data_IF_441023461464
#
_entry.id   IF_441023461464
#
_cell.length_a   1.000
_cell.length_b   1.000
_cell.length_c   1.000
_cell.angle_alpha   90.00
_cell.angle_beta   90.00
_cell.angle_gamma   90.00
#
_symmetry.space_group_name_H-M   'P 1'
#
loop_
_entity.id
_entity.type
_entity.pdbx_description
1 polymer ?
#
# COMPACT_ATOMS: atom_id res chain seq x y z
N UNK A 1 -0.06 39.48 40.17
CA UNK A 1 -0.70 39.57 39.03
C UNK A 1 0.38 39.11 37.64
N UNK A 2 1.45 38.72 37.65
CA UNK A 2 2.59 37.86 36.79
C UNK A 2 2.08 36.73 36.98
N UNK A 3 1.77 35.92 38.17
CA UNK A 3 2.23 34.64 37.91
C UNK A 3 0.58 34.11 36.95
N UNK A 4 -0.41 34.88 37.38
CA UNK A 4 -1.43 34.41 36.61
C UNK A 4 -1.66 34.62 35.14
N UNK A 5 -0.50 35.82 34.60
CA UNK A 5 -0.91 35.96 33.31
C UNK A 5 0.26 34.98 32.54
N UNK A 6 1.30 34.40 33.31
CA UNK A 6 2.07 33.27 33.24
C UNK A 6 1.19 32.03 32.67
N UNK A 7 0.62 31.72 34.04
CA UNK A 7 -0.18 30.70 33.76
C UNK A 7 -1.08 30.57 32.26
N UNK A 8 -1.72 31.68 32.51
CA UNK A 8 -2.75 31.76 31.04
C UNK A 8 -2.07 31.61 29.89
N UNK A 9 -0.93 32.39 29.44
CA UNK A 9 -0.08 32.32 28.39
C UNK A 9 0.92 30.69 28.29
N UNK A 10 0.91 30.12 29.30
CA UNK A 10 1.04 28.87 29.23
C UNK A 10 0.17 28.04 28.69
N UNK A 11 -0.83 27.90 29.18
CA UNK A 11 -2.34 27.45 28.92
C UNK A 11 -2.49 27.87 27.48
N UNK A 12 -2.71 28.97 27.01
CA UNK A 12 -2.98 29.69 25.38
C UNK A 12 -2.19 28.69 24.80
N UNK A 13 -0.24 28.17 25.18
CA UNK A 13 0.31 28.26 23.98
C UNK A 13 0.18 26.51 24.09
N UNK A 14 -0.09 25.72 25.35
CA UNK A 14 -0.93 24.54 25.28
C UNK A 14 -2.00 24.23 24.35
N UNK A 15 -2.70 25.14 24.31
CA UNK A 15 -3.78 24.82 23.73
C UNK A 15 -4.08 25.13 21.96
N UNK A 16 -3.01 26.39 21.52
CA UNK A 16 -2.20 26.62 20.33
C UNK A 16 -1.68 25.36 19.85
N UNK A 17 -0.82 24.25 20.50
CA UNK A 17 -0.34 23.30 19.95
C UNK A 17 -0.91 21.94 19.36
N UNK A 18 -2.38 22.14 19.63
CA UNK A 18 -3.45 21.08 20.19
C UNK A 18 -4.22 20.97 19.20
N UNK A 19 -4.42 22.35 17.85
CA UNK A 19 -5.50 22.53 16.80
C UNK A 19 -4.02 22.12 15.56
N UNK A 20 -3.84 20.80 15.40
CA UNK A 20 -3.28 19.89 15.03
C UNK A 20 -4.77 19.64 14.18
N UNK A 21 -4.50 20.16 12.38
CA UNK A 21 -5.76 19.59 11.84
C UNK A 21 -5.20 18.24 11.07
N UNK A 22 -5.98 17.17 11.82
CA UNK A 22 -6.08 15.83 10.96
C UNK A 22 -6.20 15.70 9.96
N UNK A 23 -6.01 16.10 9.07
CA UNK A 23 -6.09 16.07 7.49
C UNK A 23 -5.61 14.43 7.21
N UNK A 24 -6.42 13.31 7.75
CA UNK A 24 -6.39 12.57 7.44
C UNK A 24 -7.01 11.40 6.48
N UNK A 25 -6.61 11.57 5.03
CA UNK A 25 -7.17 10.44 3.76
C UNK A 25 -5.28 10.17 3.62
N UNK A 26 -5.45 9.03 4.22
CA UNK A 26 -4.40 8.07 3.85
C UNK A 26 -5.06 7.16 2.90
N UNK A 27 -3.88 7.05 1.93
CA UNK A 27 -4.04 5.79 0.72
C UNK A 27 -3.91 4.29 1.33
N UNK A 28 -5.20 3.10 1.15
CA UNK A 28 -5.27 1.85 1.74
C UNK A 28 -3.55 1.67 1.95
N UNK A 29 -3.75 1.24 2.85
CA UNK A 29 -2.39 0.10 3.11
C UNK A 29 -2.97 -1.37 3.26
N UNK A 30 -2.53 -2.39 2.39
CA UNK A 30 -2.41 -3.78 2.08
C UNK A 30 -1.36 -4.34 3.07
N UNK A 31 -2.44 -5.64 3.48
CA UNK A 31 -1.23 -6.33 4.88
C UNK A 31 -0.66 -6.99 3.86
N UNK A 32 -0.49 -7.59 3.02
CA UNK A 32 0.07 -8.65 1.98
C UNK A 32 1.01 -7.43 0.74
N UNK A 33 1.43 -6.47 1.04
CA UNK A 33 2.30 -5.67 0.12
C UNK A 33 3.08 -6.07 -0.29
N UNK A 34 3.90 -7.07 1.01
CA UNK A 34 5.05 -7.48 0.84
C UNK A 34 5.09 -8.36 -0.35
N UNK A 35 4.22 -8.88 -1.22
CA UNK A 35 3.60 -9.35 -2.19
C UNK A 35 3.07 -9.17 -3.39
N UNK A 36 3.04 -7.64 -3.59
CA UNK A 36 2.20 -7.03 -4.90
C UNK A 36 2.99 -5.45 -4.09
N UNK A 37 4.11 -5.54 -4.28
CA UNK A 37 4.88 -4.48 -4.00
C UNK A 37 4.73 -3.27 -5.23
N UNK A 38 4.41 -3.41 -6.26
CA UNK A 38 4.32 -1.87 -6.96
C UNK A 38 3.24 -1.33 -6.51
N UNK A 39 2.10 -1.49 -5.97
CA UNK A 39 1.44 -1.00 -5.32
C UNK A 39 1.69 0.50 -3.86
N UNK A 40 3.20 -0.49 -3.42
CA UNK A 40 4.05 0.70 -2.66
C UNK A 40 4.78 1.58 -3.57
N UNK A 41 5.90 0.46 -4.44
CA UNK A 41 6.97 1.31 -5.74
C UNK A 41 6.91 1.23 -6.55
N UNK A 42 6.93 2.10 -7.33
CA UNK A 42 7.09 2.14 -9.17
C UNK A 42 8.12 1.55 -9.26
N UNK A 43 9.23 1.04 -9.12
CA UNK A 43 10.30 0.35 -9.42
C UNK A 43 10.36 -1.17 -9.38
N UNK A 44 9.25 -2.06 -8.31
CA UNK A 44 8.94 -3.07 -8.18
C UNK A 44 9.16 -3.95 -8.75
N UNK A 45 8.15 -3.89 -10.20
CA UNK A 45 7.87 -4.71 -11.46
C UNK A 45 9.48 -5.40 -12.29
N UNK A 46 10.83 -3.98 -12.00
CA UNK A 46 11.85 -4.67 -12.73
C UNK A 46 12.75 -5.36 -11.84
N UNK A 47 11.96 -5.92 -11.10
CA UNK A 47 12.80 -7.19 -10.29
C UNK A 47 12.23 -8.23 -10.49
N UNK A 48 10.89 -8.42 -10.55
CA UNK A 48 10.53 -9.55 -11.72
C UNK A 48 10.74 -10.17 -13.24
N UNK A 49 11.42 -11.53 -13.69
CA UNK A 49 11.34 -11.99 -14.65
C UNK A 49 10.12 -12.05 -15.35
N UNK A 50 9.14 -11.98 -14.38
CA UNK A 50 8.16 -12.79 -14.84
C UNK A 50 6.62 -11.89 -15.19
N UNK A 51 5.97 -12.12 -15.77
CA UNK A 51 4.43 -11.15 -15.82
C UNK A 51 3.83 -11.58 -14.23
N UNK A 52 2.88 -10.43 -13.54
CA UNK A 52 2.16 -11.18 -12.50
C UNK A 52 0.52 -10.08 -12.85
N UNK A 53 -0.33 -10.59 -12.22
CA UNK A 53 -1.59 -10.12 -12.00
C UNK A 53 -2.12 -10.45 -10.59
N UNK A 54 -2.27 -9.06 -10.27
CA UNK A 54 -2.56 -9.72 -8.68
C UNK A 54 -3.99 -8.68 -8.45
N UNK A 55 -4.96 -9.31 -7.85
CA UNK A 55 -5.69 -9.37 -7.12
C UNK A 55 -5.95 -8.86 -5.77
N UNK A 56 -6.40 -7.31 -5.21
CA UNK A 56 -6.53 -8.02 -3.90
C UNK A 56 -8.05 -7.55 -3.18
N UNK A 57 -8.62 -8.31 -2.25
CA UNK A 57 -10.15 -7.67 -1.79
C UNK A 57 -9.74 -7.19 0.10
N UNK A 58 -9.86 -6.27 0.40
CA UNK A 58 -9.74 -5.84 2.08
C UNK A 58 -11.03 -5.21 1.95
N UNK A 59 -11.42 -5.91 3.61
CA UNK A 59 -12.45 -5.46 4.34
C UNK A 59 -12.06 -4.87 5.42
N UNK A 60 -11.79 -4.55 5.87
CA UNK A 60 -11.59 -3.03 6.96
C UNK A 60 -12.84 -3.71 8.36
N UNK A 61 -12.09 -3.43 9.17
CA UNK A 61 -13.59 -2.97 10.58
C UNK A 61 -14.38 -4.09 10.56
N UNK A 62 -14.53 -5.47 9.78
CA UNK A 62 -15.34 -5.97 9.88
C UNK A 62 -16.71 -5.77 10.94
N UNK A 63 -17.92 -5.45 10.85
CA UNK A 63 -18.97 -5.21 12.13
C UNK A 63 -19.08 -3.80 11.96
N UNK A 64 -18.42 -2.70 11.65
CA UNK A 64 -18.70 -1.78 11.47
C UNK A 64 -19.44 -0.99 9.98
N UNK A 65 -20.82 -0.21 10.25
CA UNK A 65 -21.01 -0.10 9.20
C UNK A 65 -20.75 1.25 8.59
N UNK A 66 -20.23 1.15 7.24
CA UNK A 66 -19.91 2.12 6.69
C UNK A 66 -17.89 2.21 6.20
N UNK A 67 -17.31 0.60 7.00
CA UNK A 67 -16.02 0.71 6.91
C UNK A 67 -15.26 0.51 5.79
N UNK A 68 -14.12 0.75 5.90
CA UNK A 68 -13.67 0.43 4.23
C UNK A 68 -13.49 -0.92 3.81
N UNK A 69 -14.07 -0.74 2.46
CA UNK A 69 -13.71 -2.12 1.44
C UNK A 69 -12.99 -1.59 0.52
N UNK A 70 -12.06 -2.16 -0.14
CA UNK A 70 -10.85 -2.15 -1.14
C UNK A 70 -10.69 -3.29 -1.88
N UNK A 71 -10.82 -2.92 -2.99
CA UNK A 71 -10.35 -3.71 -4.57
C UNK A 71 -9.20 -3.31 -5.43
N UNK A 72 -8.08 -4.11 -5.73
CA UNK A 72 -7.28 -3.71 -6.30
C UNK A 72 -6.70 -4.86 -7.20
N UNK A 73 -6.75 -4.19 -8.82
CA UNK A 73 -5.86 -5.06 -9.95
C UNK A 73 -4.75 -4.30 -9.81
N UNK A 74 -3.65 -4.94 -10.23
CA UNK A 74 -2.32 -5.13 -10.44
C UNK A 74 -1.75 -6.11 -11.56
N UNK A 75 -1.16 -5.49 -12.61
CA UNK A 75 -0.61 -6.48 -13.36
C UNK A 75 0.73 -5.57 -13.79
N UNK A 76 1.79 -6.21 -14.10
CA UNK A 76 3.21 -5.74 -14.83
C UNK A 76 3.83 -7.14 -15.43
N UNK A 77 4.34 -6.86 -16.28
CA UNK A 77 5.11 -7.74 -17.86
C UNK A 77 6.58 -7.14 -17.99
N UNK A 78 7.64 -7.70 -17.89
CA UNK A 78 8.52 -7.52 -18.14
C UNK A 78 8.84 -7.45 -19.89
N UNK A 79 9.86 -6.24 -20.47
CA UNK A 79 9.76 -5.75 -21.80
C UNK A 79 10.51 -6.62 -22.57
N UNK A 80 10.71 -7.59 -23.33
CA UNK A 80 11.86 -8.88 -23.61
C UNK A 80 13.03 -7.60 -24.47
N UNK A 81 13.89 -7.85 -23.90
CA UNK A 81 15.59 -7.44 -24.08
C UNK A 81 15.62 -6.10 -23.90
N UNK A 82 15.18 -5.30 -22.86
CA UNK A 82 14.96 -4.07 -22.88
C UNK A 82 15.42 -3.80 -21.47
N UNK A 83 15.05 -4.87 -20.68
CA UNK A 83 15.51 -4.51 -18.95
C UNK A 83 13.85 -3.81 -18.26
N UNK A 84 13.33 -3.24 -19.38
CA UNK A 84 12.36 -2.27 -18.81
C UNK A 84 11.02 -3.39 -18.23
N UNK A 85 10.22 -2.85 -17.45
CA UNK A 85 8.82 -3.29 -16.85
C UNK A 85 7.76 -2.33 -17.35
N UNK A 86 6.63 -2.96 -17.73
CA UNK A 86 5.02 -1.75 -18.01
C UNK A 86 4.45 -2.71 -16.69
N UNK A 87 3.92 -1.49 -15.69
CA UNK A 87 2.59 -1.77 -14.98
C UNK A 87 1.43 -1.18 -14.96
N UNK A 88 0.05 -1.65 -14.94
CA UNK A 88 -1.14 -1.30 -14.84
C UNK A 88 -1.44 -1.68 -13.56
N UNK A 89 -2.26 -0.58 -12.51
CA UNK A 89 -3.07 -0.62 -11.61
C UNK A 89 -4.10 -0.28 -11.00
N UNK A 90 -5.41 -0.94 -11.36
CA UNK A 90 -6.83 -0.14 -10.69
C UNK A 90 -7.11 -0.21 -9.45
N UNK A 91 -7.97 0.60 -8.48
CA UNK A 91 -7.96 0.08 -7.30
C UNK A 91 -9.49 1.22 -7.13
N UNK A 92 -10.10 0.59 -6.44
CA UNK A 92 -11.65 1.11 -5.84
C UNK A 92 -11.81 0.65 -4.39
N UNK A 93 -11.98 1.66 -3.65
CA UNK A 93 -11.94 2.01 -2.68
C UNK A 93 -13.38 2.98 -2.24
N UNK A 94 -14.42 2.18 -1.25
CA UNK A 94 -15.25 2.85 -0.52
C UNK A 94 -15.74 2.74 0.72
N UNK A 95 -15.90 4.04 1.61
CA UNK A 95 -15.61 4.25 2.63
C UNK A 95 -16.85 5.03 2.85
N UNK A 96 -17.87 4.84 3.64
CA UNK A 96 -19.42 4.68 4.19
C UNK A 96 -19.78 5.40 2.16
N UNK A 97 -19.92 7.28 2.03
CA UNK A 97 -20.54 7.39 1.16
C UNK A 97 -19.49 7.83 -0.14
N UNK A 98 -18.29 8.11 0.61
CA UNK A 98 -16.84 8.24 -0.32
C UNK A 98 -16.72 7.39 -0.99
N UNK A 99 -16.13 7.25 -1.99
CA UNK A 99 -15.57 6.52 -3.19
C UNK A 99 -14.23 7.27 -3.80
N UNK A 100 -13.16 6.25 -3.74
CA UNK A 100 -11.90 6.84 -4.49
C UNK A 100 -11.87 5.44 -5.39
N UNK A 101 -11.36 6.18 -6.52
CA UNK A 101 -11.00 4.81 -8.19
C UNK A 101 -10.15 5.40 -8.36
N UNK A 102 -8.79 4.92 -9.00
CA UNK A 102 -7.56 5.23 -9.27
C UNK A 102 -7.06 4.10 -10.25
N UNK A 103 -6.37 4.77 -11.43
CA UNK A 103 -6.06 3.91 -12.56
C UNK A 103 -4.08 3.91 -12.48
N UNK A 104 -3.75 3.57 -12.70
CA UNK A 104 -2.41 3.91 -12.88
C UNK A 104 -1.33 3.04 -13.60
N UNK A 105 -0.40 3.86 -14.64
CA UNK A 105 0.43 2.96 -15.15
C UNK A 105 1.76 3.55 -14.32
N UNK A 106 2.59 1.84 -14.64
CA UNK A 106 3.83 2.09 -14.23
C UNK A 106 4.88 1.94 -15.42
N UNK A 107 6.31 2.77 -15.41
CA UNK A 107 7.14 2.19 -16.34
C UNK A 107 8.20 1.95 -15.33
N UNK A 108 8.85 0.95 -15.20
CA UNK A 108 10.23 0.90 -14.39
C UNK A 108 11.41 0.38 -15.56
N UNK A 109 13.12 0.15 -15.57
CA UNK A 109 13.96 -0.02 -15.58
C UNK A 109 15.22 -0.86 -14.80
N UNK A 110 15.48 -2.14 -14.67
CA UNK A 110 16.42 -2.53 -14.46
C UNK A 110 18.00 -2.31 -14.84
N UNK A 111 18.83 -1.67 -14.07
CA UNK A 111 20.26 -1.51 -14.52
C UNK A 111 20.80 -2.45 -13.71
N UNK A 112 21.67 -3.15 -13.99
CA UNK A 112 22.65 -4.22 -14.17
C UNK A 112 24.27 -3.15 -13.42
N UNK A 113 24.35 -2.90 -12.37
CA UNK A 113 25.77 -2.57 -11.50
C UNK A 113 26.91 -3.49 -11.32
N UNK A 114 26.54 -4.72 -11.12
CA UNK A 114 27.55 -5.75 -11.38
C UNK A 114 26.59 -7.40 -11.26
N UNK A 115 27.65 -8.78 -11.42
CA UNK A 115 27.20 -10.10 -11.75
C UNK A 115 25.73 -9.84 -10.58
N UNK A 116 25.95 -9.43 -9.38
CA UNK A 116 24.71 -9.82 -8.23
C UNK A 116 23.65 -8.78 -7.76
N UNK A 117 24.52 -7.02 -8.29
CA UNK A 117 23.06 -5.87 -7.94
C UNK A 117 22.80 -5.79 -8.98
N UNK A 118 21.34 -5.23 -8.88
CA UNK A 118 21.01 -4.35 -9.98
C UNK A 118 20.16 -3.32 -9.02
N UNK A 119 19.99 -2.06 -10.02
CA UNK A 119 19.34 -0.75 -9.33
C UNK A 119 17.96 -0.91 -10.74
N UNK A 120 16.70 -0.87 -9.98
CA UNK A 120 15.74 -0.41 -10.67
C UNK A 120 15.34 0.88 -10.41
N UNK A 121 14.80 1.96 -11.43
CA UNK A 121 14.29 3.08 -11.10
C UNK A 121 12.50 2.70 -11.82
N UNK A 122 11.49 3.78 -11.05
CA UNK A 122 10.42 3.30 -11.58
C UNK A 122 9.80 5.02 -11.69
N UNK A 123 9.18 5.31 -12.53
CA UNK A 123 8.10 6.38 -12.35
C UNK A 123 6.26 5.69 -12.69
N UNK A 124 5.43 6.70 -12.00
CA UNK A 124 4.28 6.18 -11.77
C UNK A 124 3.77 7.43 -12.56
N UNK A 125 2.40 7.23 -13.50
CA UNK A 125 1.96 8.00 -13.33
C UNK A 125 -0.21 7.89 -13.35
N UNK A 126 -1.05 8.28 -13.02
CA UNK A 126 -2.38 8.01 -12.69
C UNK A 126 -3.15 8.89 -12.69
N UNK A 127 -4.47 8.42 -12.82
CA UNK A 127 -5.66 9.13 -12.50
C UNK A 127 -6.61 8.86 -11.27
N UNK A 128 -6.92 9.76 -10.71
CA UNK A 128 -8.00 9.49 -9.27
C UNK A 128 -9.32 10.22 -9.47
N UNK A 129 -10.44 9.15 -9.20
CA UNK A 129 -11.87 9.97 -8.89
C UNK A 129 -11.89 10.20 -7.74
N UNK A 130 -12.43 11.40 -7.22
CA UNK A 130 -13.08 11.16 -6.00
C UNK A 130 -14.60 11.27 -5.72
N UNK A 131 -15.07 10.34 -5.67
CA UNK A 131 -16.90 10.89 -5.13
C UNK A 131 -17.01 10.68 -3.60
N UNK A 132 -18.41 11.37 -3.45
CA UNK A 132 -19.24 11.90 -2.46
C UNK A 132 -20.63 11.52 -2.45
N UNK A 133 -21.19 10.48 -2.49
CA UNK A 133 -22.62 10.38 -2.73
C UNK A 133 -23.64 10.91 -0.89
N UNK A 134 -23.46 12.53 -1.16
CA UNK A 134 -24.09 13.18 -0.17
C UNK A 134 -25.41 13.03 -0.30
N UNK A 135 -26.41 12.57 -1.32
CA UNK A 135 -27.66 12.60 -1.57
C UNK A 135 -28.45 11.11 -0.64
N UNK A 136 -27.27 10.27 -0.59
CA UNK A 136 -27.48 8.94 -0.09
C UNK A 136 -28.10 9.44 1.83
N UNK A 137 -27.53 10.01 1.90
CA UNK A 137 -27.39 10.97 3.54
C UNK A 137 -28.88 11.34 3.82
N UNK A 138 -29.53 11.53 3.10
CA UNK A 138 -31.47 11.44 3.46
C UNK A 138 -31.31 13.15 4.25
N UNK A 139 -30.28 13.89 4.71
CA UNK A 139 -30.20 14.96 5.09
C UNK A 139 -31.20 15.68 4.26
N UNK A 140 -31.23 17.18 5.09
CA UNK A 140 -32.18 18.32 4.61
C UNK A 140 -30.87 19.70 4.67
N UNK A 141 -29.92 19.18 4.92
CA UNK A 141 -28.54 20.23 5.03
C UNK A 141 -27.86 20.12 3.88
N UNK A 142 -27.80 21.79 3.29
CA UNK A 142 -27.94 22.09 2.00
C UNK A 142 -26.32 21.85 1.65
N UNK A 143 -25.74 21.67 2.49
CA UNK A 143 -23.93 21.52 2.24
C UNK A 143 -23.67 19.80 1.93
N UNK A 144 -25.04 19.60 2.23
CA UNK A 144 -24.80 17.63 1.39
C UNK A 144 -26.12 17.57 0.60
N UNK A 145 -26.35 18.44 -0.01
CA UNK A 145 -27.70 18.53 -1.03
C UNK A 145 -27.31 18.29 -2.44
N UNK A 146 -25.75 17.92 -3.07
CA UNK A 146 -25.21 17.52 -3.91
C UNK A 146 -24.26 16.45 -3.86
N UNK A 147 -24.31 15.48 -4.84
CA UNK A 147 -23.04 14.47 -5.00
C UNK A 147 -22.13 15.63 -5.45
N UNK A 148 -20.66 14.84 -4.96
CA UNK A 148 -19.36 15.76 -5.42
C UNK A 148 -18.45 14.83 -6.28
N UNK A 149 -17.93 15.59 -7.25
CA UNK A 149 -16.74 14.39 -7.62
C UNK A 149 -15.98 15.26 -8.21
N UNK A 150 -14.63 14.78 -7.92
CA UNK A 150 -13.53 15.60 -8.20
C UNK A 150 -12.43 14.57 -8.66
N UNK A 151 -11.68 15.28 -9.87
CA UNK A 151 -10.66 14.38 -10.20
C UNK A 151 -9.48 14.82 -10.27
N UNK A 152 -8.10 14.43 -9.83
CA UNK A 152 -7.14 14.45 -9.55
C UNK A 152 -6.10 13.71 -10.84
N UNK A 153 -5.03 14.16 -11.48
CA UNK A 153 -3.79 13.22 -11.59
C UNK A 153 -2.83 13.13 -10.42
N UNK A 154 -1.54 12.08 -10.46
CA UNK A 154 -0.82 11.61 -9.76
C UNK A 154 0.79 11.40 -10.07
N UNK A 155 1.68 11.54 -9.63
CA UNK A 155 2.87 11.28 -10.57
C UNK A 155 3.36 10.90 -9.21
N UNK A 156 4.12 9.49 -9.36
CA UNK A 156 5.24 8.91 -7.93
C UNK A 156 5.95 8.57 -8.93
N UNK A 157 7.35 8.01 -8.02
CA UNK A 157 8.29 7.53 -8.44
C UNK A 157 9.29 6.44 -7.33
N UNK A 158 10.20 5.53 -8.23
CA UNK A 158 10.84 4.60 -6.90
C UNK A 158 11.81 4.30 -7.27
N UNK A 159 13.16 3.73 -6.18
CA UNK A 159 14.10 3.66 -6.43
C UNK A 159 14.37 2.03 -5.53
N UNK A 160 14.71 0.63 -6.14
CA UNK A 160 15.05 -0.36 -5.71
C UNK A 160 16.40 -0.91 -6.11
N UNK A 161 17.56 -0.71 -4.79
CA UNK A 161 18.74 -1.86 -5.35
C UNK A 161 18.48 -3.08 -4.41
N UNK A 162 18.27 -3.63 -5.69
CA UNK A 162 18.22 -5.67 -4.97
C UNK A 162 19.13 -6.51 -5.79
N UNK A 163 19.22 -7.51 -4.86
CA UNK A 163 20.38 -8.91 -4.96
C UNK A 163 18.91 -9.81 -5.50
N UNK A 164 19.58 -11.32 -5.13
CA UNK A 164 18.43 -12.36 -5.48
C UNK A 164 18.50 -12.65 -3.57
N UNK A 165 19.16 -12.34 -2.18
CA UNK A 165 18.33 -12.49 -1.13
C UNK A 165 17.97 -11.09 -0.72
N UNK A 166 17.90 -10.10 -0.92
CA UNK A 166 18.21 -8.89 -0.46
C UNK A 166 17.70 -7.57 -1.30
N UNK A 167 16.64 -6.98 -0.67
CA UNK A 167 16.43 -5.62 -1.58
C UNK A 167 16.29 -4.54 -0.43
N UNK A 168 16.29 -3.46 -1.10
CA UNK A 168 16.07 -1.65 -0.26
C UNK A 168 15.64 -1.25 -1.50
N UNK A 169 14.50 -0.52 -1.29
CA UNK A 169 13.80 0.60 -1.66
C UNK A 169 13.39 1.84 -1.31
N UNK A 170 12.77 2.60 -1.72
CA UNK A 170 12.63 4.14 -1.81
C UNK A 170 11.41 4.41 -2.79
N UNK A 171 10.43 4.91 -2.17
CA UNK A 171 9.51 5.18 -3.28
C UNK A 171 8.39 6.48 -2.62
N UNK A 172 8.24 7.05 -3.58
CA UNK A 172 6.50 7.97 -3.25
C UNK A 172 5.68 7.73 -4.60
N UNK A 173 5.15 6.84 -4.16
CA UNK A 173 3.88 6.30 -5.54
C UNK A 173 3.38 7.28 -5.41
N UNK A 174 2.56 8.41 -4.44
CA UNK A 174 2.17 9.22 -4.83
C UNK A 174 2.76 11.13 -4.61
N UNK A 175 3.80 11.23 -5.37
CA UNK A 175 4.74 12.54 -5.11
C UNK A 175 3.76 13.80 -5.10
N UNK A 176 3.14 13.87 -5.90
CA UNK A 176 2.47 15.19 -6.36
C UNK A 176 1.34 14.94 -7.42
N UNK A 177 -0.15 15.38 -6.47
CA UNK A 177 -1.19 15.20 -7.30
C UNK A 177 -1.77 16.65 -8.09
N UNK A 178 -2.10 16.66 -8.92
CA UNK A 178 -2.75 17.82 -9.49
C UNK A 178 -4.20 18.09 -9.68
N UNK A 179 -5.20 18.85 -9.60
CA UNK A 179 -6.25 18.93 -9.41
C UNK A 179 -6.79 18.76 -11.15
N UNK A 180 -7.92 18.24 -11.08
CA UNK A 180 -8.34 18.15 -12.51
C UNK A 180 -9.68 19.16 -12.63
N UNK A 181 -9.46 19.74 -13.08
CA UNK A 181 -11.00 21.47 -12.59
C UNK A 181 -11.10 22.12 -11.75
N UNK A 182 -12.14 23.00 -11.96
CA UNK A 182 -12.35 24.28 -10.78
C UNK A 182 -13.32 24.04 -9.76
N UNK A 183 -12.90 23.01 -8.98
CA UNK A 183 -13.57 22.85 -7.64
C UNK A 183 -13.24 23.47 -6.30
N UNK A 184 -14.12 24.51 -6.03
CA UNK A 184 -14.16 25.56 -4.89
C UNK A 184 -13.87 24.21 -3.81
N UNK A 185 -14.22 23.16 -3.60
CA UNK A 185 -13.68 22.07 -2.38
C UNK A 185 -12.76 21.52 -3.15
N UNK A 186 -11.30 21.82 -2.46
CA UNK A 186 -9.76 21.05 -2.59
C UNK A 186 -9.83 19.46 -2.08
N UNK A 187 -9.69 18.26 -1.86
CA UNK A 187 -9.65 17.08 -1.63
C UNK A 187 -7.77 17.14 -1.57
N UNK A 188 -7.37 17.50 -0.29
CA UNK A 188 -6.08 17.15 -0.36
C UNK A 188 -5.48 15.61 -0.56
N UNK A 189 -4.67 15.53 -1.45
CA UNK A 189 -3.65 14.35 -1.21
C UNK A 189 -2.43 14.49 -0.69
N UNK A 190 -2.04 13.80 0.10
CA UNK A 190 -0.57 14.41 0.71
C UNK A 190 0.17 13.40 0.09
N UNK A 191 1.33 13.61 0.24
CA UNK A 191 2.35 12.76 -0.23
C UNK A 191 2.91 11.98 0.35
N UNK A 192 2.74 9.95 0.18
CA UNK A 192 3.44 9.61 0.89
C UNK A 192 5.09 8.92 0.67
N UNK A 193 5.89 8.36 1.24
CA UNK A 193 7.22 8.11 1.32
C UNK A 193 7.15 7.07 1.73
N UNK A 194 8.19 6.38 1.19
CA UNK A 194 7.77 4.56 2.08
C UNK A 194 9.72 4.68 1.79
N UNK A 195 10.57 3.77 2.61
CA UNK A 195 11.40 2.89 2.56
C UNK A 195 11.04 1.19 3.03
N UNK A 196 11.31 0.92 2.20
CA UNK A 196 11.08 -0.93 2.47
C UNK A 196 12.32 -1.80 2.30
N UNK A 197 12.35 -2.67 3.16
CA UNK A 197 13.60 -3.53 3.14
C UNK A 197 13.53 -4.96 3.19
N UNK A 198 14.11 -6.02 2.72
CA UNK A 198 13.83 -7.36 3.26
C UNK A 198 14.78 -7.88 2.84
N UNK A 199 15.45 -9.63 3.37
CA UNK A 199 16.32 -10.03 2.97
C UNK A 199 15.55 -11.90 2.92
N UNK A 200 16.61 -12.40 2.35
CA UNK A 200 15.38 -13.96 2.56
C UNK A 200 16.90 -14.72 2.97
N UNK A 201 16.32 -15.43 3.53
CA UNK A 201 17.66 -16.56 4.69
C UNK A 201 16.98 -18.31 3.95
N UNK A 202 17.80 -18.75 3.94
CA UNK A 202 17.73 -20.13 3.38
C UNK A 202 18.19 -20.66 4.48
N UNK A 203 17.31 -21.43 5.52
CA UNK A 203 17.27 -22.09 6.73
C UNK A 203 17.88 -23.44 6.59
N UNK A 204 17.00 -24.20 5.36
CA UNK A 204 17.41 -25.44 4.60
C UNK A 204 16.71 -25.31 3.24
N UNK A 205 17.00 -26.56 2.73
CA UNK A 205 16.44 -26.58 1.34
C UNK A 205 14.75 -26.45 1.09
N UNK A 206 13.94 -26.70 2.25
CA UNK A 206 13.16 -27.08 2.75
C UNK A 206 12.04 -25.64 2.75
N UNK A 207 13.26 -24.57 4.00
CA UNK A 207 12.52 -23.90 4.65
C UNK A 207 13.41 -22.55 4.19
N UNK A 208 12.47 -21.35 4.32
CA UNK A 208 13.21 -20.23 3.78
C UNK A 208 12.46 -19.58 4.95
N UNK A 209 13.19 -18.15 5.49
CA UNK A 209 12.43 -16.94 6.10
C UNK A 209 12.74 -15.80 5.22
N UNK A 210 11.72 -14.64 5.87
CA UNK A 210 11.98 -13.60 4.32
C UNK A 210 11.31 -12.31 5.99
N UNK A 211 12.40 -11.96 6.67
CA UNK A 211 12.08 -10.71 7.55
C UNK A 211 11.59 -9.71 6.37
N UNK A 212 10.65 -8.39 6.80
CA UNK A 212 11.04 -7.40 5.59
C UNK A 212 10.44 -6.36 6.70
N UNK A 213 10.87 -4.95 6.11
CA UNK A 213 10.52 -3.39 7.64
C UNK A 213 10.01 -2.86 6.11
N UNK A 214 9.00 -2.30 6.64
CA UNK A 214 8.82 -1.27 5.78
C UNK A 214 8.18 0.11 6.79
N UNK A 215 8.74 1.40 6.31
CA UNK A 215 8.73 2.23 7.11
C UNK A 215 7.83 3.67 6.17
N UNK A 216 7.23 4.31 6.88
CA UNK A 216 5.88 5.08 6.10
C UNK A 216 5.97 6.50 6.76
N UNK A 217 6.08 7.87 5.51
CA UNK A 217 5.96 8.92 6.15
C UNK A 217 4.87 9.79 5.34
N UNK A 218 4.06 10.24 5.80
CA UNK A 218 3.11 11.11 5.18
C UNK A 218 2.96 12.52 6.34
N UNK A 219 2.89 13.50 5.40
CA UNK A 219 3.11 14.34 6.25
C UNK A 219 1.91 15.41 6.86
N UNK A 220 1.49 15.44 8.17
CA UNK A 220 0.71 16.04 8.94
C UNK A 220 0.75 14.39 9.50
N UNK A 221 0.95 13.31 9.50
CA UNK A 221 0.97 11.68 10.40
C UNK A 221 2.29 11.85 10.81
N UNK A 222 2.07 11.07 11.80
CA UNK A 222 3.46 10.56 12.54
C UNK A 222 3.88 9.32 11.42
N UNK A 223 5.44 9.33 12.13
CA UNK A 223 5.86 8.31 11.38
C UNK A 223 5.75 6.80 11.79
N UNK A 224 5.40 5.53 10.47
CA UNK A 224 4.80 4.70 10.84
C UNK A 224 5.98 3.79 10.61
N UNK A 225 5.78 2.25 11.16
CA UNK A 225 6.91 1.28 10.45
C UNK A 225 5.77 -0.06 10.73
N UNK A 226 6.11 -1.10 10.16
CA UNK A 226 5.42 -2.38 9.54
C UNK A 226 6.77 -3.38 9.53
N UNK A 227 6.83 -4.25 10.91
CA UNK A 227 7.78 -4.95 10.90
C UNK A 227 7.16 -6.40 10.37
N UNK A 228 7.94 -6.82 9.86
CA UNK A 228 7.46 -8.89 9.37
C UNK A 228 8.12 -9.95 9.44
N UNK A 229 7.38 -10.67 9.62
CA UNK A 229 8.30 -11.96 9.75
C UNK A 229 8.03 -13.35 8.66
N UNK A 230 8.13 -13.74 7.63
CA UNK A 230 7.20 -14.91 6.79
C UNK A 230 8.33 -15.79 7.11
N UNK A 231 7.33 -17.27 6.92
CA UNK A 231 8.61 -18.43 6.61
C UNK A 231 7.66 -19.29 5.70
N UNK A 232 8.61 -19.73 4.64
CA UNK A 232 7.99 -20.21 3.25
C UNK A 232 8.53 -21.52 3.68
N UNK A 233 7.65 -22.55 3.44
CA UNK A 233 7.63 -23.97 3.90
C UNK A 233 7.53 -24.83 2.31
N UNK A 234 8.56 -25.83 1.91
CA UNK A 234 8.60 -26.48 1.19
C UNK A 234 8.13 -25.60 -0.55
N UNK A 235 8.46 -24.67 -0.67
CA UNK A 235 8.29 -23.51 -1.78
C UNK A 235 6.99 -23.87 -1.90
N UNK A 236 5.73 -24.11 -1.16
CA UNK A 236 4.30 -24.02 -1.19
C UNK A 236 4.03 -23.25 -0.64
N UNK A 237 3.96 -23.45 1.00
CA UNK A 237 3.14 -22.26 1.75
C UNK A 237 3.94 -21.15 2.51
N UNK A 238 3.23 -20.09 2.34
CA UNK A 238 4.11 -19.04 3.47
C UNK A 238 3.13 -18.79 4.34
N UNK A 239 3.67 -18.80 5.60
CA UNK A 239 3.09 -18.44 7.11
C UNK A 239 3.62 -17.13 7.19
N UNK A 240 3.20 -15.88 8.05
CA UNK A 240 3.61 -14.98 7.94
C UNK A 240 2.89 -13.86 9.38
N UNK A 241 3.66 -13.08 10.00
CA UNK A 241 3.20 -12.18 11.04
C UNK A 241 3.82 -11.04 10.85
N UNK A 242 2.90 -10.03 10.97
CA UNK A 242 3.54 -8.33 10.83
C UNK A 242 2.71 -7.78 12.23
N UNK A 243 3.78 -6.74 12.97
CA UNK A 243 3.70 -6.01 13.68
C UNK A 243 3.55 -4.83 13.41
N UNK A 244 2.52 -3.81 12.89
CA UNK A 244 2.58 -2.30 13.09
C UNK A 244 2.44 -1.03 13.65
N UNK A 245 2.89 -0.35 13.60
CA UNK A 245 3.42 0.88 14.64
C UNK A 245 2.17 1.56 15.67
N UNK A 246 0.78 1.55 14.39
CA UNK A 246 -0.67 1.62 14.80
C UNK A 246 -1.35 0.59 15.76
N UNK A 247 -0.51 -0.48 16.45
CA UNK A 247 -0.62 -1.30 17.19
C UNK A 247 -1.84 -2.37 16.44
N UNK A 248 -1.23 -3.18 15.24
CA UNK A 248 -2.31 -3.69 14.83
C UNK A 248 -1.44 -5.21 14.64
N UNK A 249 -1.84 -6.50 14.87
CA UNK A 249 -1.12 -7.63 14.21
C UNK A 249 -2.04 -8.14 13.26
N UNK A 250 -0.96 -8.63 12.24
CA UNK A 250 -1.56 -9.30 11.13
C UNK A 250 -0.90 -10.79 10.84
N UNK A 251 -1.79 -11.77 10.92
CA UNK A 251 -1.44 -13.05 11.14
C UNK A 251 -1.76 -13.70 9.11
N UNK A 252 -0.65 -14.02 8.41
CA UNK A 252 -1.02 -14.31 7.16
C UNK A 252 -0.32 -15.30 6.43
N UNK A 253 -1.23 -16.21 5.36
CA UNK A 253 -1.14 -17.67 4.74
C UNK A 253 -1.38 -17.07 3.86
N UNK A 254 -0.40 -17.68 2.55
CA UNK A 254 -0.44 -17.88 1.33
C UNK A 254 0.15 -19.54 0.63
N UNK A 255 -0.81 -19.92 -0.34
CA UNK A 255 -0.90 -21.22 -0.80
C UNK A 255 -0.30 -21.14 -2.35
N UNK A 256 1.10 -21.67 -2.60
CA UNK A 256 1.39 -22.07 -3.76
C UNK A 256 0.31 -23.04 -4.68
N UNK A 257 -0.84 -22.65 -4.88
CA UNK A 257 -1.69 -23.82 -6.04
C UNK A 257 -1.61 -24.20 -6.89
N UNK A 258 -0.54 -23.54 -7.70
CA UNK A 258 -0.09 -24.55 -9.42
C UNK A 258 1.34 -23.47 -9.00
N UNK A 259 2.53 -23.98 -9.77
CA UNK A 259 3.23 -23.12 -10.09
C UNK A 259 3.28 -21.77 -10.98
N UNK A 260 1.88 -21.15 -10.98
CA UNK A 260 1.76 -20.17 -11.51
C UNK A 260 0.36 -19.28 -10.64
N UNK A 261 -0.51 -20.11 -9.78
CA UNK A 261 -1.47 -19.57 -9.08
C UNK A 261 -0.84 -19.64 -7.33
N UNK A 262 -1.14 -18.33 -6.72
CA UNK A 262 -0.83 -18.27 -5.46
C UNK A 262 -2.30 -17.53 -5.27
N UNK A 263 -2.79 -18.33 -3.72
CA UNK A 263 -3.93 -17.50 -3.14
C UNK A 263 -3.33 -17.54 -1.95
N UNK A 264 -3.39 -15.98 -1.17
CA UNK A 264 -3.16 -15.37 -0.07
C UNK A 264 -4.35 -14.99 0.68
N UNK A 265 -4.22 -15.16 2.14
CA UNK A 265 -5.17 -14.51 3.06
C UNK A 265 -4.81 -14.12 3.89
N UNK A 266 -4.91 -13.00 4.79
CA UNK A 266 -4.33 -12.13 5.87
C UNK A 266 -5.69 -11.45 6.92
N UNK A 267 -5.59 -11.61 8.07
CA UNK A 267 -6.43 -11.06 9.25
C UNK A 267 -5.68 -10.19 10.44
N UNK A 268 -6.20 -8.68 9.91
CA UNK A 268 -5.57 -8.12 10.78
C UNK A 268 -6.63 -7.85 12.18
N UNK A 269 -6.17 -7.99 13.48
CA UNK A 269 -6.17 -7.23 14.69
C UNK A 269 -5.69 -6.21 15.11
N UNK A 270 -6.40 -5.01 15.77
CA UNK A 270 -6.09 -4.44 16.79
C UNK A 270 -5.67 -4.92 17.71
N UNK A 271 -4.20 -4.61 18.82
CA UNK A 271 -3.43 -5.11 19.90
C UNK A 271 -4.70 -3.68 20.92
N UNK A 272 -5.31 -2.92 20.61
CA UNK A 272 -5.68 -1.84 21.47
C UNK A 272 -7.04 -1.44 20.44
N UNK A 273 -7.99 -1.65 21.25
CA UNK A 273 -9.34 -0.79 20.53
C UNK A 273 -9.71 0.63 21.68
N UNK A 274 -9.75 1.93 20.93
CA UNK A 274 -10.25 2.93 21.95
C UNK A 274 -11.92 2.75 21.72
N UNK A 275 -12.34 1.97 20.94
CA UNK A 275 -13.32 2.13 20.79
C UNK A 275 -14.38 0.79 21.31
N UNK A 276 -14.83 1.12 22.91
CA UNK A 276 -15.39 0.00 23.75
C UNK A 276 -16.59 -0.51 22.65
N UNK A 277 -16.14 -2.28 22.53
CA UNK A 277 -17.48 -3.18 22.20
C UNK A 277 -17.18 -3.15 21.10
N UNK A 278 -16.09 -2.48 19.92
CA UNK A 278 -15.96 -3.02 18.59
C UNK A 278 -14.59 -3.77 18.66
N UNK A 279 -14.85 -5.06 18.09
CA UNK A 279 -13.52 -6.05 18.08
C UNK A 279 -13.00 -5.49 16.02
N UNK A 280 -12.68 -4.92 16.02
CA UNK A 280 -12.39 -4.09 14.21
C UNK A 280 -11.52 -4.77 14.02
N UNK A 281 -11.46 -6.19 13.59
CA UNK A 281 -10.55 -7.02 12.81
C UNK A 281 -10.71 -6.57 11.38
N UNK A 282 -9.95 -7.49 10.60
CA UNK A 282 -10.16 -6.76 9.04
C UNK A 282 -9.44 -8.18 8.49
N UNK A 283 -10.26 -8.17 7.33
CA UNK A 283 -9.50 -9.32 6.09
C UNK A 283 -9.47 -8.88 4.89
N UNK A 284 -7.98 -9.69 4.86
CA UNK A 284 -7.77 -9.47 2.87
C UNK A 284 -7.37 -11.16 2.18
N UNK A 285 -7.97 -10.89 1.57
CA UNK A 285 -7.97 -11.90 0.31
C UNK A 285 -7.25 -11.56 -1.10
N UNK A 286 -5.71 -12.14 -1.02
CA UNK A 286 -5.12 -12.38 -2.80
C UNK A 286 -5.02 -12.71 -3.58
N UNK A 287 -5.06 -12.95 -4.44
CA UNK A 287 -5.08 -14.10 -5.96
C UNK A 287 -3.78 -13.76 -6.84
N UNK A 288 -2.83 -14.14 -6.83
CA UNK A 288 -1.90 -13.82 -7.99
C UNK A 288 -1.57 -15.09 -8.60
N UNK A 289 -1.49 -14.35 -10.25
CA UNK A 289 -1.38 -15.20 -11.19
C UNK A 289 -0.14 -14.67 -12.31
N UNK A 290 1.04 -15.80 -11.75
CA UNK A 290 2.52 -15.46 -12.47
C UNK A 290 2.63 -15.95 -13.60
N UNK A 291 2.46 -15.75 -14.85
CA UNK A 291 3.23 -16.76 -16.40
C UNK A 291 4.53 -15.93 -16.86
N UNK A 292 5.04 -16.77 -17.59
CA UNK A 292 6.04 -16.20 -18.75
C UNK A 292 5.43 -16.22 -20.36
N UNK A 293 5.89 -15.39 -20.83
CA UNK A 293 5.50 -15.07 -22.59
C UNK A 293 6.28 -15.77 -23.71
N UNK A 294 7.25 -16.09 -22.46
CA UNK A 294 8.49 -17.55 -23.54
C UNK A 294 8.11 -18.98 -22.78
N UNK A 295 7.69 -19.93 -23.76
CA UNK A 295 7.94 -21.10 -23.64
C UNK A 295 8.61 -21.98 -22.65
N UNK A 296 10.06 -21.16 -23.24
CA UNK A 296 11.29 -21.77 -22.50
C UNK A 296 11.51 -21.51 -20.81
N UNK A 297 11.02 -20.15 -20.49
CA UNK A 297 11.44 -19.55 -19.08
C UNK A 297 10.55 -19.99 -18.05
N UNK A 298 10.56 -21.14 -17.28
CA UNK A 298 10.31 -22.05 -15.99
C UNK A 298 9.76 -20.46 -15.08
N UNK A 299 8.49 -20.32 -14.47
CA UNK A 299 8.59 -19.42 -13.19
C UNK A 299 9.04 -19.42 -12.39
N UNK A 300 9.95 -18.75 -12.08
CA UNK A 300 10.65 -19.22 -10.79
C UNK A 300 9.61 -19.04 -9.24
N UNK A 301 9.79 -19.49 -8.43
CA UNK A 301 9.28 -19.22 -7.39
C UNK A 301 9.62 -18.00 -6.72
N UNK A 302 8.20 -16.71 -6.21
CA UNK A 302 8.63 -15.53 -5.99
C UNK A 302 8.72 -15.60 -4.51
N UNK A 303 10.14 -14.96 -4.26
CA UNK A 303 10.73 -14.73 -2.99
C UNK A 303 10.64 -13.40 -2.46
N UNK A 304 10.57 -12.17 -3.22
CA UNK A 304 10.05 -10.80 -3.28
C UNK A 304 9.02 -10.37 -3.88
#
# INVERSE_FOLDING_TARGET
MKERLMKALGISVLCWCFCLRATAQQEPLYSQYMFNGMVINPAYPSMDESSSLTAVGRNQWVGVDGAPKTATASFYTPVKATNTSLGFSLMNEKITVNSHTAVNFNVSQRVKLNEKVYLALGIKGGMSQFREDNASLGTTDPVFAHNQSYWKTDVGFGFMLFTYHFFIGVSSPTFKSFDLGNSANKVVVESHYYLQTGYLISLNDDVKMKPNVLLRQVKGAGFQYDLNANILLKNVVWLGASWRSEKTMTGLIQVQVTKSLQIGYSYDTPMQSNLKGAQTVSHELMINYRFSWSKWKVVAPRYF
#
